data_IF_628659296830
#
_entry.id   IF_628659296830
#
_cell.length_a   1.000
_cell.length_b   1.000
_cell.length_c   1.000
_cell.angle_alpha   90.00
_cell.angle_beta   90.00
_cell.angle_gamma   90.00
#
_symmetry.space_group_name_H-M   'P 1'
#
loop_
_entity.id
_entity.type
_entity.pdbx_description
1 polymer ?
#
# COMPACT_ATOMS: atom_id res chain seq x y z
N UNK A 1 -12.47 -21.36 10.66
CA UNK A 1 -10.72 -20.80 10.47
C UNK A 1 -10.66 -19.96 9.24
N UNK A 2 -10.89 -18.96 8.70
CA UNK A 2 -10.49 -18.75 7.74
C UNK A 2 -9.31 -18.31 7.19
N UNK A 3 -8.92 -19.09 6.38
CA UNK A 3 -7.19 -19.77 6.14
C UNK A 3 -7.19 -18.66 5.06
N UNK A 4 -8.02 -18.52 3.96
CA UNK A 4 -8.17 -17.31 3.32
C UNK A 4 -7.58 -15.60 3.77
N UNK A 5 -8.36 -15.59 5.01
CA UNK A 5 -7.95 -13.96 5.22
C UNK A 5 -6.41 -14.06 6.17
N UNK A 6 -5.78 -15.19 6.54
CA UNK A 6 -4.54 -15.33 6.78
C UNK A 6 -3.67 -15.33 5.98
N UNK A 7 -3.95 -15.77 5.04
CA UNK A 7 -3.10 -15.74 3.69
C UNK A 7 -3.26 -14.67 3.21
N UNK A 8 -4.18 -13.49 3.17
CA UNK A 8 -4.15 -12.77 2.56
C UNK A 8 -3.35 -11.54 3.04
N UNK A 9 -3.18 -11.45 4.39
CA UNK A 9 -2.53 -10.85 5.21
C UNK A 9 -0.86 -11.20 5.50
N UNK A 10 -0.51 -12.42 5.05
CA UNK A 10 0.87 -12.29 4.74
C UNK A 10 1.13 -11.99 3.63
N UNK A 11 0.46 -11.78 2.63
CA UNK A 11 0.80 -11.63 1.00
C UNK A 11 1.16 -10.29 1.48
N UNK A 12 0.45 -9.58 2.17
CA UNK A 12 0.23 -8.55 2.01
C UNK A 12 1.19 -7.40 2.84
N UNK A 13 1.64 -8.42 3.90
CA UNK A 13 2.66 -8.24 4.41
C UNK A 13 4.13 -8.48 4.12
N UNK A 14 3.77 -9.49 2.92
CA UNK A 14 5.55 -9.73 2.13
C UNK A 14 6.12 -8.56 0.79
N UNK A 15 4.50 -8.27 0.62
CA UNK A 15 4.23 -7.49 -0.25
C UNK A 15 4.61 -5.90 -0.01
N UNK A 16 4.06 -5.44 0.89
CA UNK A 16 3.99 -3.96 0.85
C UNK A 16 5.07 -3.61 1.88
N UNK A 17 5.39 -4.26 3.18
CA UNK A 17 6.43 -4.28 4.01
C UNK A 17 7.53 -3.79 3.71
N UNK A 18 7.87 -4.53 2.58
CA UNK A 18 9.54 -4.17 1.61
C UNK A 18 9.55 -3.35 0.96
N UNK A 19 8.42 -2.99 0.21
CA UNK A 19 8.11 -2.26 -0.67
C UNK A 19 8.48 -0.48 -0.52
N UNK A 20 7.38 0.20 0.77
CA UNK A 20 7.31 0.70 1.34
C UNK A 20 8.79 0.72 2.33
N UNK A 21 9.28 0.42 2.48
CA UNK A 21 10.98 0.19 3.24
C UNK A 21 11.97 1.01 2.17
N UNK A 22 11.98 0.03 1.25
CA UNK A 22 12.70 0.19 -0.21
C UNK A 22 12.23 1.54 -0.52
N UNK A 23 11.17 2.25 -0.13
CA UNK A 23 11.13 3.83 -0.84
C UNK A 23 11.76 4.23 0.10
N UNK A 24 11.74 4.35 1.46
CA UNK A 24 12.16 5.41 2.54
C UNK A 24 13.27 5.26 2.78
N UNK A 25 13.68 3.60 2.74
CA UNK A 25 15.05 3.97 3.08
C UNK A 25 16.29 3.20 1.74
N UNK A 26 15.81 3.46 0.90
CA UNK A 26 17.20 3.29 -0.37
C UNK A 26 17.22 4.53 -1.31
N UNK A 27 18.25 4.78 -2.13
CA UNK A 27 18.65 6.22 -2.43
C UNK A 27 18.72 5.28 -3.98
N UNK A 28 18.27 6.03 -4.84
CA UNK A 28 18.41 6.45 -6.80
C UNK A 28 19.32 7.59 -7.05
N UNK A 29 20.11 7.45 -7.85
CA UNK A 29 20.14 8.24 -8.82
C UNK A 29 19.68 8.77 -9.60
N UNK A 30 19.53 10.03 -9.57
CA UNK A 30 18.27 10.73 -10.54
C UNK A 30 19.06 11.93 -11.82
N UNK A 31 18.86 11.68 -13.06
CA UNK A 31 19.07 12.65 -14.00
C UNK A 31 19.07 13.58 -13.65
N UNK A 32 19.90 14.48 -14.36
CA UNK A 32 20.16 16.14 -14.29
C UNK A 32 18.47 16.49 -14.68
N UNK A 33 17.94 16.36 -15.66
CA UNK A 33 16.66 16.87 -16.37
C UNK A 33 15.97 16.75 -15.23
N UNK A 34 15.50 15.24 -14.40
CA UNK A 34 15.10 14.86 -13.23
C UNK A 34 15.17 15.61 -11.85
N UNK A 35 16.39 15.95 -11.75
CA UNK A 35 17.21 16.41 -10.54
C UNK A 35 16.68 17.97 -10.80
N UNK A 36 16.69 18.61 -11.56
CA UNK A 36 15.96 19.98 -11.53
C UNK A 36 13.82 20.10 -11.40
N UNK A 37 13.46 19.26 -11.86
CA UNK A 37 12.20 18.66 -11.11
C UNK A 37 11.83 18.57 -9.93
N UNK A 38 12.93 17.84 -9.43
CA UNK A 38 12.85 17.44 -7.79
C UNK A 38 13.23 18.40 -7.27
N UNK A 39 14.13 19.59 -7.79
CA UNK A 39 14.32 20.80 -6.83
C UNK A 39 13.52 21.76 -6.94
N UNK A 40 12.81 21.53 -7.96
CA UNK A 40 11.02 22.61 -7.98
C UNK A 40 10.15 21.94 -6.95
N UNK A 41 9.94 20.64 -6.71
CA UNK A 41 9.61 19.88 -5.81
C UNK A 41 9.80 20.08 -4.56
N UNK A 42 10.93 21.07 -4.34
CA UNK A 42 11.99 21.31 -3.28
C UNK A 42 12.20 20.47 -2.27
N UNK A 43 12.56 19.20 -3.16
CA UNK A 43 13.71 18.31 -2.67
C UNK A 43 15.05 18.65 -2.94
N UNK A 44 16.08 18.46 -1.73
CA UNK A 44 17.43 19.12 -2.13
C UNK A 44 18.45 17.41 -2.06
N UNK A 45 19.47 17.57 -3.01
CA UNK A 45 19.91 16.61 -2.97
C UNK A 45 21.01 16.02 -1.52
N UNK A 46 21.08 14.81 -1.76
CA UNK A 46 21.88 13.82 -0.62
C UNK A 46 23.47 14.37 -1.03
N UNK A 47 23.97 14.57 -1.89
CA UNK A 47 25.13 14.67 -2.19
C UNK A 47 25.41 15.25 -3.58
N UNK A 48 25.82 16.25 -3.83
CA UNK A 48 25.72 17.14 -5.07
C UNK A 48 27.44 16.72 -5.19
N UNK A 49 27.41 15.81 -6.52
CA UNK A 49 29.04 15.61 -7.00
C UNK A 49 29.38 16.85 -7.60
N UNK A 50 30.43 17.04 -7.51
CA UNK A 50 31.00 18.53 -7.68
C UNK A 50 31.51 17.94 -9.32
N UNK A 51 31.80 17.13 -9.90
CA UNK A 51 32.21 16.66 -11.06
C UNK A 51 31.51 16.92 -12.41
N UNK A 52 30.44 17.65 -12.24
CA UNK A 52 29.95 18.35 -13.31
C UNK A 52 29.06 17.66 -14.42
N UNK A 53 29.20 15.95 -14.44
CA UNK A 53 28.25 15.25 -14.61
C UNK A 53 26.94 14.35 -13.68
N UNK A 54 26.22 16.13 -13.27
CA UNK A 54 25.31 16.24 -12.58
C UNK A 54 24.28 14.54 -12.21
N UNK A 55 24.24 13.71 -11.25
CA UNK A 55 23.66 12.74 -10.98
C UNK A 55 22.79 12.63 -9.58
N UNK A 56 21.69 13.28 -9.23
CA UNK A 56 20.99 13.78 -8.48
C UNK A 56 20.65 12.41 -7.38
N UNK A 57 21.45 12.29 -6.56
CA UNK A 57 21.20 11.27 -5.66
C UNK A 57 20.15 11.83 -4.40
N UNK A 58 19.03 10.89 -4.41
CA UNK A 58 17.94 11.21 -2.96
C UNK A 58 17.25 9.91 -3.23
N UNK A 59 16.16 9.90 -2.13
CA UNK A 59 15.49 8.76 -1.93
C UNK A 59 14.32 8.47 -2.67
N UNK A 60 14.44 6.79 -3.13
CA UNK A 60 13.32 6.48 -4.12
C UNK A 60 12.15 6.57 -4.14
N UNK A 61 11.65 6.96 -3.03
CA UNK A 61 10.17 7.97 -3.33
C UNK A 61 10.26 8.68 -3.79
N UNK A 62 11.03 9.52 -3.85
CA UNK A 62 11.28 11.03 -5.36
C UNK A 62 10.65 10.02 -6.51
N UNK A 63 10.97 9.00 -7.24
CA UNK A 63 10.75 8.54 -8.11
C UNK A 63 9.01 8.42 -8.22
N UNK A 64 8.31 8.35 -7.10
CA UNK A 64 6.76 8.38 -7.05
C UNK A 64 6.62 9.83 -7.54
N UNK A 65 7.25 10.82 -6.69
CA UNK A 65 6.93 12.17 -6.79
C UNK A 65 7.11 12.62 -8.36
N UNK A 66 7.89 12.12 -8.80
CA UNK A 66 8.27 12.84 -10.54
C UNK A 66 7.15 11.97 -11.25
N UNK A 67 6.60 10.66 -10.81
CA UNK A 67 5.89 10.07 -12.04
C UNK A 67 4.32 11.12 -11.43
N UNK A 68 3.98 11.26 -10.10
CA UNK A 68 2.48 12.20 -9.99
C UNK A 68 2.63 13.34 -10.66
N UNK A 69 4.03 14.08 -10.51
CA UNK A 69 4.08 15.19 -11.51
C UNK A 69 3.89 15.67 -12.72
N UNK A 70 4.50 14.23 -13.62
CA UNK A 70 4.48 13.73 -14.71
C UNK A 70 2.80 13.60 -14.94
N UNK A 71 1.94 13.22 -14.22
CA UNK A 71 0.44 13.43 -14.06
C UNK A 71 -0.35 13.90 -13.80
N UNK A 72 0.21 15.35 -13.41
CA UNK A 72 0.11 16.26 -13.29
C UNK A 72 -1.12 16.70 -11.87
N UNK A 73 -0.59 15.57 -10.92
CA UNK A 73 -1.07 15.60 -9.85
C UNK A 73 -0.28 16.91 -8.23
N UNK A 74 -1.24 17.66 -7.90
CA UNK A 74 -1.16 18.39 -7.20
C UNK A 74 -0.02 18.08 -6.06
N UNK A 75 0.92 18.38 -5.19
CA UNK A 75 1.21 17.94 -4.38
C UNK A 75 1.87 16.73 -4.13
N UNK A 76 2.31 16.42 -5.41
CA UNK A 76 3.08 15.21 -5.65
C UNK A 76 4.26 14.99 -4.63
N UNK A 77 4.77 15.60 -3.96
CA UNK A 77 5.76 15.18 -3.01
C UNK A 77 5.26 14.17 -1.30
N UNK A 78 4.22 15.19 -1.01
CA UNK A 78 2.66 15.07 0.08
C UNK A 78 2.60 13.87 -0.31
N UNK A 79 1.92 13.82 -1.71
CA UNK A 79 0.87 11.96 -2.21
C UNK A 79 2.23 11.52 -2.07
N UNK A 80 3.47 11.03 -1.96
CA UNK A 80 4.71 10.11 -2.67
C UNK A 80 4.99 9.32 -0.69
N UNK A 81 4.95 10.78 -0.28
CA UNK A 81 4.94 10.27 1.30
C UNK A 81 3.87 9.49 2.03
N UNK A 82 2.26 9.93 1.46
CA UNK A 82 1.69 9.20 1.96
C UNK A 82 1.62 8.04 1.44
N UNK A 83 1.93 7.67 0.24
CA UNK A 83 1.51 6.25 -0.35
C UNK A 83 2.76 5.40 0.31
N UNK A 84 4.12 5.66 0.43
CA UNK A 84 5.17 4.85 1.32
C UNK A 84 4.91 4.66 2.65
N UNK A 85 4.27 5.80 3.29
CA UNK A 85 3.62 5.51 5.00
C UNK A 85 2.72 4.26 4.82
N UNK A 86 1.79 4.98 3.90
CA UNK A 86 0.35 3.92 3.58
C UNK A 86 1.20 2.24 3.42
N UNK A 87 1.86 1.82 2.52
CA UNK A 87 2.16 0.71 2.46
C UNK A 87 3.05 0.15 3.46
N UNK A 88 3.82 0.74 4.36
CA UNK A 88 4.28 0.58 5.40
C UNK A 88 3.24 -0.19 6.41
N UNK A 89 2.40 0.95 6.86
CA UNK A 89 1.03 0.78 7.26
C UNK A 89 0.32 -0.55 7.34
N UNK A 90 -0.24 -0.74 6.36
CA UNK A 90 -0.82 -2.03 5.55
C UNK A 90 0.19 -3.05 5.68
N UNK A 91 1.37 -2.94 5.24
CA UNK A 91 2.08 -4.23 5.89
C UNK A 91 2.23 -4.72 7.21
N UNK A 92 2.87 -3.85 8.05
CA UNK A 92 2.96 -4.16 9.40
C UNK A 92 1.47 -4.48 10.11
N UNK A 93 0.46 -3.68 9.89
CA UNK A 93 -0.92 -3.37 10.69
C UNK A 93 -2.40 -4.56 10.03
N UNK A 94 -1.56 -5.29 8.68
CA UNK A 94 -2.33 -6.85 8.18
C UNK A 94 -2.21 -7.64 8.91
N UNK A 95 -0.79 -8.00 9.45
CA UNK A 95 -0.67 -9.44 10.20
C UNK A 95 -1.38 -9.59 11.76
N UNK A 96 -1.28 -8.53 12.44
CA UNK A 96 -2.47 -8.91 13.88
C UNK A 96 -3.56 -8.64 13.37
N UNK A 97 -4.21 -7.88 11.89
CA UNK A 97 -5.40 -7.78 11.73
C UNK A 97 -6.19 -6.62 12.33
N UNK A 98 -5.80 -5.86 12.71
CA UNK A 98 -6.24 -4.42 13.41
C UNK A 98 -6.85 -3.75 11.63
N UNK A 99 -8.09 -3.49 12.32
CA UNK A 99 -8.58 -2.41 11.34
C UNK A 99 -8.77 -3.63 9.55
N UNK A 100 -9.13 -4.71 9.34
CA UNK A 100 -8.65 -5.49 8.48
C UNK A 100 -9.84 -5.06 6.99
N UNK A 101 -10.94 -4.51 7.34
CA UNK A 101 -11.94 -3.68 6.55
C UNK A 101 -10.96 -2.54 5.57
N UNK A 102 -10.75 -1.86 6.64
CA UNK A 102 -9.86 -0.36 6.37
C UNK A 102 -8.75 -0.81 5.77
N UNK A 103 -7.75 -1.66 5.84
CA UNK A 103 -6.69 -1.87 5.24
C UNK A 103 -6.59 -3.03 3.89
N UNK A 104 -7.73 -3.32 3.88
CA UNK A 104 -8.47 -4.10 2.48
C UNK A 104 -9.20 -3.32 1.41
N UNK A 105 -9.36 -2.14 2.05
CA UNK A 105 -10.02 -1.08 0.90
C UNK A 105 -9.10 -0.30 0.80
N UNK A 106 -8.06 0.63 1.20
CA UNK A 106 -6.75 0.88 0.99
C UNK A 106 -5.68 0.27 0.59
N UNK A 107 -5.49 -1.02 0.34
CA UNK A 107 -5.12 -1.84 -1.04
C UNK A 107 -5.84 -1.91 -1.65
N UNK A 108 -7.02 -1.92 -2.02
CA UNK A 108 -8.15 -2.00 -3.02
C UNK A 108 -8.02 -0.57 -3.57
N UNK A 109 -7.89 0.56 -3.29
CA UNK A 109 -7.92 2.16 -3.67
C UNK A 109 -6.39 2.68 -4.19
N UNK A 110 -5.39 1.74 -3.80
CA UNK A 110 -4.09 2.00 -3.95
C UNK A 110 -3.39 1.05 -5.19
N UNK A 111 -4.33 0.29 -5.28
CA UNK A 111 -4.17 -0.82 -6.64
C UNK A 111 -4.95 -0.75 -8.05
N UNK A 112 -6.10 -0.16 -7.37
CA UNK A 112 -6.94 0.68 -8.30
C UNK A 112 -6.51 1.83 -9.04
N UNK A 113 -5.62 2.64 -8.14
CA UNK A 113 -4.96 4.26 -8.33
C UNK A 113 -4.07 3.36 -9.37
N UNK A 114 -3.13 2.88 -8.89
CA UNK A 114 -1.93 2.56 -9.44
C UNK A 114 -1.99 1.91 -11.23
N UNK A 115 -3.15 1.05 -11.23
CA UNK A 115 -3.67 0.60 -12.22
C UNK A 115 -4.14 1.40 -13.70
N UNK A 116 -4.88 2.81 -12.91
CA UNK A 116 -5.17 4.04 -13.32
C UNK A 116 -4.08 5.02 -14.14
N UNK A 117 -2.90 4.95 -13.07
CA UNK A 117 -1.81 5.76 -13.55
C UNK A 117 -0.74 4.94 -14.67
N UNK A 118 -0.77 3.82 -14.69
CA UNK A 118 0.65 3.18 -15.44
C UNK A 118 -0.30 2.01 -16.44
N UNK A 119 -0.89 1.13 -15.78
CA UNK A 119 -1.55 -0.39 -16.79
C UNK A 119 -2.50 0.63 -17.32
N UNK A 120 -3.40 1.32 -17.07
CA UNK A 120 -4.18 1.56 -18.22
C UNK A 120 -3.86 1.79 -19.78
N UNK A 121 -3.06 2.57 -19.68
CA UNK A 121 -2.74 3.21 -21.04
C UNK A 121 -2.13 2.47 -21.96
N UNK A 122 -1.13 1.23 -21.91
CA UNK A 122 -0.77 0.07 -22.51
C UNK A 122 -1.90 -0.88 -22.84
N UNK A 123 -2.76 -0.90 -21.73
CA UNK A 123 -4.10 -2.07 -22.15
C UNK A 123 -4.74 -1.26 -22.72
N UNK A 124 -4.98 -0.53 -23.35
CA UNK A 124 -5.61 0.35 -24.33
C UNK A 124 -4.69 0.52 -25.47
N UNK A 125 -3.55 0.98 -25.55
CA UNK A 125 -2.83 1.17 -26.63
C UNK A 125 -2.47 -0.42 -27.46
N UNK A 126 -1.57 -1.62 -26.97
CA UNK A 126 -1.70 -2.18 -27.29
C UNK A 126 -2.65 -3.73 -27.24
N UNK A 127 -3.68 -3.25 -26.65
CA UNK A 127 -4.75 -4.53 -25.74
C UNK A 127 -4.38 -5.58 -25.21
N UNK A 128 -4.62 -5.88 -23.74
CA UNK A 128 -4.40 -6.59 -22.68
C UNK A 128 -3.42 -7.81 -23.63
N UNK A 129 -3.73 -8.37 -24.26
CA UNK A 129 -2.35 -9.94 -24.88
C UNK A 129 -1.74 -9.46 -25.41
N UNK A 130 -1.67 -7.64 -26.20
CA UNK A 130 -0.36 -7.14 -27.01
C UNK A 130 0.58 -6.62 -26.06
N UNK A 131 0.80 -6.24 -25.02
CA UNK A 131 1.32 -5.52 -23.84
C UNK A 131 2.83 -6.47 -23.99
N UNK A 132 3.72 -6.10 -23.43
CA UNK A 132 4.68 -6.46 -22.91
C UNK A 132 4.61 -7.09 -21.70
N UNK A 133 5.39 -8.45 -21.53
CA UNK A 133 5.41 -9.14 -20.34
C UNK A 133 5.79 -8.67 -19.02
N UNK A 134 6.34 -7.74 -19.27
CA UNK A 134 6.70 -6.97 -17.76
C UNK A 134 4.94 -6.13 -17.38
N UNK A 135 4.79 -5.41 -18.12
CA UNK A 135 3.46 -4.31 -18.33
C UNK A 135 2.36 -5.52 -17.95
N UNK A 136 1.92 -6.74 -18.76
CA UNK A 136 1.20 -7.52 -18.29
C UNK A 136 1.84 -8.06 -16.63
N UNK A 137 2.82 -8.66 -16.69
CA UNK A 137 2.49 -9.39 -15.01
C UNK A 137 2.69 -8.35 -14.07
N UNK A 138 2.85 -7.03 -14.53
CA UNK A 138 2.47 -5.89 -13.66
C UNK A 138 1.36 -5.53 -12.92
N UNK A 139 -0.05 -5.50 -14.25
CA UNK A 139 -1.44 -4.96 -14.74
C UNK A 139 -1.77 -6.53 -13.86
N UNK A 140 -1.43 -7.79 -13.88
CA UNK A 140 -2.10 -9.13 -13.27
C UNK A 140 -2.02 -8.84 -11.99
N UNK A 141 -1.03 -8.90 -11.57
CA UNK A 141 -0.28 -8.79 -10.23
C UNK A 141 -1.23 -7.45 -9.38
N UNK A 142 -1.43 -6.39 -9.82
CA UNK A 142 -2.06 -5.19 -9.61
C UNK A 142 -3.62 -5.75 -9.18
N UNK A 143 -4.12 -6.49 -10.16
CA UNK A 143 -5.65 -6.93 -10.68
C UNK A 143 -6.11 -7.99 -9.31
N UNK A 144 -4.56 -9.11 -9.02
CA UNK A 144 -4.64 -9.91 -7.66
C UNK A 144 -4.52 -9.56 -6.86
N UNK A 145 -3.60 -8.13 -6.35
CA UNK A 145 -3.85 -7.59 -4.66
C UNK A 145 -5.03 -6.82 -4.91
N UNK A 146 -5.81 -5.62 -5.85
CA UNK A 146 -6.84 -5.53 -5.57
C UNK A 146 -8.24 -6.58 -5.36
N UNK A 147 -8.27 -7.76 -6.04
CA UNK A 147 -9.00 -8.57 -5.76
C UNK A 147 -8.53 -9.29 -4.71
N UNK A 148 -7.70 -9.50 -3.98
CA UNK A 148 -7.14 -9.96 -2.75
C UNK A 148 -7.88 -8.86 -1.26
N UNK A 149 -7.61 -7.40 -1.98
CA UNK A 149 -8.11 -6.35 -1.19
C UNK A 149 -9.72 -6.59 -0.76
N UNK A 150 -10.16 -6.19 -2.22
CA UNK A 150 -11.85 -6.89 -1.80
C UNK A 150 -12.33 -8.10 -1.54
N UNK A 151 -11.45 -9.08 -1.47
CA UNK A 151 -11.89 -10.32 -0.45
C UNK A 151 -11.89 -9.94 1.18
N UNK A 152 -10.85 -9.10 1.39
CA UNK A 152 -10.88 -8.94 2.69
C UNK A 152 -12.10 -7.95 3.38
N UNK A 153 -12.03 -6.85 2.57
CA UNK A 153 -13.47 -5.74 2.42
C UNK A 153 -15.05 -6.21 2.65
N UNK A 154 -14.94 -7.68 1.92
CA UNK A 154 -15.94 -8.40 2.18
C UNK A 154 -16.34 -9.53 3.29
N UNK A 155 -14.67 -10.22 3.45
CA UNK A 155 -15.04 -11.55 3.93
C UNK A 155 -14.86 -10.53 5.89
N UNK A 156 -13.90 -9.76 5.64
CA UNK A 156 -13.33 -9.04 7.05
C UNK A 156 -11.98 -10.01 7.50
N UNK A 157 -11.43 -9.77 8.68
CA UNK A 157 -10.82 -10.58 9.51
C UNK A 157 -11.00 -11.39 10.46
N UNK A 158 -12.25 -12.28 9.66
CA UNK A 158 -12.11 -13.89 10.47
C UNK A 158 -12.08 -13.78 12.09
N UNK A 159 -12.02 -14.48 12.75
CA UNK A 159 -11.73 -15.16 13.99
C UNK A 159 -10.72 -15.01 15.02
N UNK A 160 -8.97 -14.69 14.35
CA UNK A 160 -8.19 -14.28 14.45
C UNK A 160 -7.87 -13.31 14.27
N UNK A 161 -8.82 -11.78 13.88
CA UNK A 161 -8.63 -10.54 14.16
C UNK A 161 -8.19 -10.14 15.48
N UNK A 162 -7.11 -9.01 15.63
CA UNK A 162 -7.16 -8.10 16.73
C UNK A 162 -8.41 -7.26 17.19
N UNK A 163 -8.83 -6.99 15.63
CA UNK A 163 -10.11 -6.03 15.68
C UNK A 163 -11.35 -6.85 16.35
N UNK A 164 -11.52 -7.99 15.93
CA UNK A 164 -12.74 -8.44 16.93
C UNK A 164 -12.54 -9.30 18.34
N UNK A 165 -11.26 -9.13 18.81
CA UNK A 165 -10.84 -9.08 20.12
C UNK A 165 -10.60 -8.49 21.02
N UNK A 166 -10.48 -6.84 20.47
CA UNK A 166 -10.57 -5.63 20.95
C UNK A 166 -12.25 -5.62 21.26
N UNK A 167 -12.95 -5.48 20.11
CA UNK A 167 -14.70 -5.40 20.24
C UNK A 167 -15.42 -6.25 20.51
N UNK A 168 -14.94 -7.15 20.95
CA UNK A 168 -15.72 -8.68 21.80
C UNK A 168 -16.62 -7.95 22.75
N UNK A 169 -17.55 -7.61 22.93
CA UNK A 169 -18.22 -7.04 24.36
C UNK A 169 -18.19 -8.44 25.28
N UNK A 170 -17.45 -8.36 26.18
CA UNK A 170 -17.39 -9.32 27.50
C UNK A 170 -18.83 -9.35 27.92
N UNK A 171 -19.47 -9.94 27.52
CA UNK A 171 -21.06 -10.48 28.29
C UNK A 171 -20.56 -10.40 29.47
N UNK A 172 -20.30 -9.79 30.41
CA UNK A 172 -20.29 -10.09 31.86
C UNK A 172 -21.52 -11.01 32.19
N UNK A 173 -21.28 -12.03 32.97
CA UNK A 173 -22.01 -12.99 33.76
C UNK A 173 -23.64 -12.41 34.32
N UNK A 174 -24.44 -12.46 33.78
CA UNK A 174 -25.53 -12.17 34.24
C UNK A 174 -25.56 -12.71 35.66
N UNK A 175 -25.52 -12.90 37.10
CA UNK A 175 -25.19 -13.43 37.99
C UNK A 175 -27.33 -13.43 38.32
N UNK A 176 -27.88 -14.09 37.38
CA UNK A 176 -29.03 -15.08 37.80
C UNK A 176 -29.61 -14.45 39.42
N UNK A 177 -30.45 -13.66 39.73
CA UNK A 177 -30.70 -13.65 41.31
C UNK A 177 -30.92 -15.46 41.75
N UNK A 178 -30.90 -15.64 42.80
CA UNK A 178 -30.57 -16.59 43.96
C UNK A 178 -32.33 -17.00 44.00
N UNK A 179 -32.79 -18.38 43.48
CA UNK A 179 -33.99 -18.90 43.30
C UNK A 179 -34.16 -18.83 45.06
N UNK A 180 -35.51 -18.28 45.35
CA UNK A 180 -36.03 -18.29 46.35
C UNK A 180 -36.13 -19.54 46.96
N UNK A 181 -35.48 -20.22 48.16
CA UNK A 181 -36.08 -21.92 48.42
C UNK A 181 -37.50 -21.50 49.04
N UNK A 182 -37.94 -22.53 48.40
CA UNK A 182 -38.82 -22.76 48.98
C UNK A 182 -39.39 -23.20 49.85
N UNK A 183 -40.46 -22.55 51.38
CA UNK A 183 -39.97 -23.47 52.45
C UNK A 183 -41.59 -23.44 52.73
#
# INVERSE_FOLDING_TARGET
MNVVSLLARIVFLITFLPTGWNMIMTHKDFTAEQGHVLKELGVQPENEDESGDEMFKARKLNQMALLFHENGIANARAISWTVAIGELVIGVLALPGLFTRLLGAMVLVLNIGWFCLISLQPAIEHAVFGMDHVDFTNMILQLCLACLGMSLVIIGGGAMSLDRMIFRRHDAIDPSPPEPDDA
#
